data_IF_440359720473
#
_entry.id   IF_440359720473
#
_cell.length_a   1.000
_cell.length_b   1.000
_cell.length_c   1.000
_cell.angle_alpha   90.00
_cell.angle_beta   90.00
_cell.angle_gamma   90.00
#
_symmetry.space_group_name_H-M   'P 1'
#
loop_
_entity.id
_entity.type
_entity.pdbx_description
1 polymer ?
#
# COMPACT_ATOMS: atom_id res chain seq x y z
N UNK A 1 10.24 10.76 -11.28
CA UNK A 1 11.54 10.13 -10.21
C UNK A 1 10.88 10.66 -8.70
N UNK A 2 10.17 9.57 -8.02
CA UNK A 2 9.15 9.77 -7.28
C UNK A 2 10.59 10.29 -5.81
N UNK A 3 9.88 11.84 -5.45
CA UNK A 3 10.28 12.05 -4.18
C UNK A 3 9.88 11.40 -3.19
N UNK A 4 10.68 10.54 -2.61
CA UNK A 4 10.37 9.91 -1.40
C UNK A 4 10.27 11.03 -0.34
N UNK A 5 9.23 11.39 0.27
CA UNK A 5 8.33 12.06 1.19
C UNK A 5 9.65 11.77 2.38
N UNK A 6 9.48 12.95 3.18
CA UNK A 6 10.01 12.52 4.65
C UNK A 6 9.79 11.60 5.74
N UNK A 7 8.10 11.24 5.86
CA UNK A 7 7.52 10.47 6.34
C UNK A 7 7.72 9.07 6.03
N UNK A 8 7.79 8.64 4.88
CA UNK A 8 8.55 7.48 3.77
C UNK A 8 9.78 7.17 4.20
N UNK A 9 10.39 7.93 4.47
CA UNK A 9 11.95 7.75 4.46
C UNK A 9 12.28 7.24 6.29
N UNK A 10 11.85 7.87 6.75
CA UNK A 10 11.64 7.78 8.29
C UNK A 10 11.28 7.24 8.42
N UNK A 11 9.90 6.01 8.09
CA UNK A 11 9.26 4.90 8.21
C UNK A 11 10.46 3.51 7.63
N UNK A 12 10.90 4.05 6.76
CA UNK A 12 11.76 2.73 5.86
C UNK A 12 12.65 2.73 6.73
N UNK A 13 13.41 3.38 7.22
CA UNK A 13 15.06 3.50 8.34
C UNK A 13 14.78 3.07 9.85
N UNK A 14 13.38 3.43 10.28
CA UNK A 14 13.12 3.36 11.75
C UNK A 14 11.95 2.47 12.13
N UNK A 15 11.24 2.22 11.21
CA UNK A 15 9.07 1.86 11.64
C UNK A 15 9.04 0.33 11.08
N UNK A 16 9.33 -0.50 11.88
CA UNK A 16 9.12 -1.84 11.74
C UNK A 16 7.79 -2.36 11.17
N UNK A 17 7.16 -1.07 11.13
CA UNK A 17 5.63 -1.87 11.52
C UNK A 17 4.97 -0.18 10.15
N UNK A 18 5.12 -0.25 8.65
CA UNK A 18 4.64 1.11 7.95
C UNK A 18 3.17 1.41 8.13
N UNK A 19 2.78 0.21 8.51
CA UNK A 19 0.83 0.97 8.86
C UNK A 19 0.37 1.55 9.59
N UNK A 20 1.24 0.88 10.98
CA UNK A 20 0.99 1.98 12.21
C UNK A 20 1.11 3.38 12.30
N UNK A 21 2.45 3.63 11.44
CA UNK A 21 3.08 5.01 10.92
C UNK A 21 1.73 5.54 9.86
N UNK A 22 1.56 5.20 8.97
CA UNK A 22 0.45 5.39 8.32
C UNK A 22 -0.74 6.00 8.76
N UNK A 23 -1.55 5.45 9.30
CA UNK A 23 -2.61 5.48 10.42
C UNK A 23 -2.32 6.00 11.56
N UNK A 24 -1.40 6.69 12.41
CA UNK A 24 -1.24 7.67 12.96
C UNK A 24 -0.78 9.21 12.71
N UNK A 25 -0.46 9.02 11.53
CA UNK A 25 -0.41 10.62 10.50
C UNK A 25 -1.76 10.45 9.97
N UNK A 26 -2.41 9.94 9.11
CA UNK A 26 -4.23 9.64 9.48
C UNK A 26 -4.69 10.23 10.61
N UNK A 27 -4.56 9.75 11.69
CA UNK A 27 -5.37 9.89 12.72
C UNK A 27 -4.95 11.07 13.24
N UNK A 28 -3.24 12.18 13.19
CA UNK A 28 -3.02 12.97 13.64
C UNK A 28 -3.84 14.34 12.27
N UNK A 29 -4.00 14.06 11.23
CA UNK A 29 -4.57 15.08 10.27
C UNK A 29 -6.22 15.11 10.34
N UNK A 30 -6.85 14.34 10.65
CA UNK A 30 -8.45 14.15 11.03
C UNK A 30 -8.66 14.55 12.54
N UNK A 31 -7.26 14.66 13.49
CA UNK A 31 -8.01 15.15 14.93
C UNK A 31 -7.51 17.04 14.29
N UNK A 32 -6.67 16.96 14.00
CA UNK A 32 -6.38 18.71 13.70
C UNK A 32 -6.81 19.71 12.80
N UNK A 33 -7.56 18.81 11.65
CA UNK A 33 -8.52 18.88 10.50
C UNK A 33 -9.70 18.82 10.50
N UNK A 34 -10.95 20.04 10.57
CA UNK A 34 -12.22 20.34 10.00
C UNK A 34 -12.62 19.88 8.64
N UNK A 35 -11.82 20.38 7.71
CA UNK A 35 -11.76 19.90 5.83
C UNK A 35 -11.43 18.56 6.07
N UNK A 36 -10.12 17.82 6.67
CA UNK A 36 -10.04 16.46 6.67
C UNK A 36 -11.10 15.35 6.93
N UNK A 37 -11.50 15.72 8.14
CA UNK A 37 -13.22 14.85 8.66
C UNK A 37 -13.89 15.24 7.39
N UNK A 38 -14.25 16.10 6.55
CA UNK A 38 -15.33 16.25 5.79
C UNK A 38 -14.78 15.39 4.95
N UNK A 39 -13.76 15.54 3.83
CA UNK A 39 -13.36 14.97 3.25
C UNK A 39 -13.41 13.38 3.61
N UNK A 40 -12.96 12.69 4.54
CA UNK A 40 -13.52 11.37 4.63
C UNK A 40 -14.67 10.92 5.37
N UNK A 41 -15.65 11.86 5.63
CA UNK A 41 -16.77 11.81 5.88
C UNK A 41 -17.80 11.81 4.27
N UNK A 42 -17.17 12.64 3.00
CA UNK A 42 -17.40 12.53 1.77
C UNK A 42 -17.76 10.78 1.40
N UNK A 43 -16.56 10.44 1.83
CA UNK A 43 -16.58 8.93 1.22
C UNK A 43 -17.76 7.58 2.00
N UNK A 44 -18.03 8.46 2.96
CA UNK A 44 -19.22 7.94 4.09
C UNK A 44 -20.20 7.60 3.85
N UNK A 45 -20.71 8.96 2.94
CA UNK A 45 -21.59 9.08 2.62
C UNK A 45 -23.02 8.89 2.08
N UNK A 46 -22.90 7.30 1.32
CA UNK A 46 -23.44 6.21 1.12
C UNK A 46 -24.01 5.29 1.93
N UNK A 47 -23.28 5.31 3.33
CA UNK A 47 -23.65 4.55 4.50
C UNK A 47 -24.78 5.17 5.77
N UNK A 48 -25.12 6.60 5.37
CA UNK A 48 -25.85 7.18 6.22
C UNK A 48 -25.44 7.85 7.59
N UNK A 49 -23.85 7.89 7.56
CA UNK A 49 -23.42 8.37 8.46
C UNK A 49 -22.89 10.35 7.97
N UNK A 50 -23.51 11.16 8.69
CA UNK A 50 -23.89 12.74 8.62
C UNK A 50 -22.83 13.31 9.65
N UNK A 51 -22.76 12.74 10.93
CA UNK A 51 -22.22 13.09 11.83
C UNK A 51 -20.91 13.95 12.05
N UNK A 52 -20.26 14.98 12.90
CA UNK A 52 -18.95 15.56 12.91
C UNK A 52 -18.53 14.34 13.84
N UNK A 53 -17.34 13.37 13.60
CA UNK A 53 -16.75 12.41 14.43
C UNK A 53 -14.90 13.02 15.07
N UNK A 54 -15.14 12.90 16.00
CA UNK A 54 -14.05 12.96 16.99
C UNK A 54 -13.14 11.11 16.65
N UNK A 55 -12.21 11.91 16.08
CA UNK A 55 -10.66 10.21 15.44
C UNK A 55 -9.72 10.21 16.70
N UNK A 56 -9.36 9.03 16.69
CA UNK A 56 -8.34 8.46 18.30
C UNK A 56 -7.56 7.13 17.43
N UNK A 57 -6.87 7.05 17.42
CA UNK A 57 -5.59 5.85 16.88
C UNK A 57 -5.64 4.88 17.92
N UNK A 58 -5.31 3.77 17.60
CA UNK A 58 -5.07 2.65 18.16
C UNK A 58 -5.80 2.26 19.82
N UNK A 59 -6.41 2.62 20.26
CA UNK A 59 -7.42 2.46 21.24
C UNK A 59 -7.95 1.26 21.62
N UNK A 60 -7.70 0.88 22.85
CA UNK A 60 -8.07 -0.71 23.26
C UNK A 60 -9.89 -0.18 23.64
N UNK A 61 -10.55 -1.26 23.72
CA UNK A 61 -12.15 -1.03 24.43
C UNK A 61 -12.58 -2.39 24.72
N UNK A 62 -12.72 -2.49 26.29
CA UNK A 62 -12.71 -3.74 27.29
C UNK A 62 -12.21 -4.44 27.26
N UNK A 63 -12.36 -5.90 27.46
CA UNK A 63 -11.46 -6.78 27.92
C UNK A 63 -10.86 -7.52 26.56
N UNK A 64 -11.54 -7.11 25.64
CA UNK A 64 -11.18 -7.52 24.11
C UNK A 64 -9.43 -6.58 23.89
N UNK A 65 -8.93 -7.92 23.20
CA UNK A 65 -7.57 -7.15 23.05
C UNK A 65 -7.83 -6.57 21.19
N UNK A 66 -8.90 -6.87 20.86
CA UNK A 66 -9.14 -6.54 19.28
C UNK A 66 -8.69 -4.81 19.39
N UNK A 67 -7.79 -4.04 18.91
CA UNK A 67 -8.03 -2.35 18.74
C UNK A 67 -7.82 -1.95 17.22
N UNK A 68 -9.02 -1.75 16.64
CA UNK A 68 -9.03 -0.70 15.32
C UNK A 68 -7.89 0.66 15.43
N UNK A 69 -7.62 0.31 14.24
CA UNK A 69 -6.05 1.43 13.89
C UNK A 69 -6.67 2.64 14.07
N UNK A 70 -7.88 2.90 13.82
CA UNK A 70 -8.97 4.20 14.02
C UNK A 70 -10.03 4.22 13.91
N UNK A 71 -10.56 4.87 15.23
CA UNK A 71 -11.93 4.63 15.89
C UNK A 71 -12.35 6.29 15.43
N UNK A 72 -13.73 6.05 14.99
CA UNK A 72 -14.31 7.80 15.03
C UNK A 72 -15.62 7.82 15.62
N UNK A 73 -15.89 8.70 16.85
CA UNK A 73 -17.00 8.57 17.77
C UNK A 73 -17.74 9.59 17.82
N UNK A 74 -18.98 10.01 17.81
CA UNK A 74 -19.70 10.90 17.95
C UNK A 74 -19.55 11.55 19.54
N UNK A 75 -20.70 12.29 19.66
CA UNK A 75 -20.66 13.06 20.86
C UNK A 75 -20.72 12.55 21.85
N UNK A 76 -22.20 11.46 21.92
CA UNK A 76 -22.26 10.35 22.88
C UNK A 76 -21.18 9.03 23.02
N UNK A 77 -20.19 8.92 22.19
CA UNK A 77 -18.82 8.45 22.51
C UNK A 77 -19.00 7.03 22.13
N UNK A 78 -20.67 6.79 20.99
CA UNK A 78 -20.83 5.58 20.14
C UNK A 78 -19.52 5.58 19.12
N UNK A 79 -19.04 4.30 18.96
CA UNK A 79 -17.88 3.73 17.72
C UNK A 79 -19.19 3.75 16.38
N UNK A 80 -19.11 5.07 15.81
CA UNK A 80 -19.57 5.29 14.44
C UNK A 80 -18.93 4.45 13.33
N UNK A 81 -17.28 5.31 13.34
CA UNK A 81 -16.04 4.63 12.26
C UNK A 81 -15.25 3.90 13.02
N UNK A 82 -15.58 2.47 12.38
CA UNK A 82 -14.13 1.73 12.86
C UNK A 82 -13.15 1.96 11.00
N UNK A 83 -11.81 2.33 11.53
CA UNK A 83 -11.24 1.85 10.45
C UNK A 83 -9.71 0.68 10.39
N UNK A 84 -9.72 -0.03 9.70
CA UNK A 84 -8.85 -0.70 9.79
C UNK A 84 -7.79 -0.82 8.75
N UNK A 85 -6.76 -0.46 8.65
CA UNK A 85 -5.85 -0.57 7.70
C UNK A 85 -4.61 -1.24 7.40
N UNK A 86 -4.65 -1.52 5.96
CA UNK A 86 -3.82 -2.60 5.27
C UNK A 86 -2.98 -2.23 4.35
N UNK A 87 -1.89 -2.53 4.06
CA UNK A 87 -0.90 -2.58 3.02
C UNK A 87 -0.63 -3.68 2.43
N UNK A 88 -0.39 -5.07 3.04
CA UNK A 88 0.19 -5.86 2.69
C UNK A 88 0.08 -7.26 3.79
N UNK A 89 -0.33 -7.16 4.94
CA UNK A 89 -0.65 -7.87 6.20
C UNK A 89 -2.06 -8.81 5.78
N UNK A 90 -2.26 -9.85 6.44
CA UNK A 90 -3.26 -11.03 5.83
C UNK A 90 -4.34 -9.87 6.73
N UNK A 91 -5.62 -10.57 6.96
CA UNK A 91 -6.93 -10.59 8.14
C UNK A 91 -6.12 -11.47 9.22
N UNK A 92 -6.50 -10.42 10.48
CA UNK A 92 -6.41 -11.17 11.80
C UNK A 92 -7.62 -12.29 12.04
N UNK A 93 -7.81 -12.99 13.09
CA UNK A 93 -9.08 -13.74 13.65
C UNK A 93 -10.14 -12.92 13.85
N UNK A 94 -9.55 -11.94 14.78
CA UNK A 94 -10.68 -10.78 15.15
C UNK A 94 -11.43 -9.90 13.92
N UNK A 95 -10.89 -9.84 12.49
CA UNK A 95 -10.71 -9.26 11.56
C UNK A 95 -11.83 -9.63 10.68
N UNK A 96 -12.99 -9.34 10.03
CA UNK A 96 -13.88 -7.90 10.41
C UNK A 96 -14.60 -8.06 11.85
N UNK A 97 -14.87 -9.28 12.27
CA UNK A 97 -16.32 -9.78 12.85
C UNK A 97 -16.27 -9.02 14.58
N UNK A 98 -15.04 -9.29 15.17
CA UNK A 98 -15.21 -8.44 16.44
C UNK A 98 -15.38 -7.06 16.38
N UNK A 99 -14.69 -6.59 15.36
CA UNK A 99 -14.33 -4.73 15.09
C UNK A 99 -16.11 -4.59 14.66
N UNK A 100 -17.05 -5.69 13.70
CA UNK A 100 -18.13 -5.03 13.68
C UNK A 100 -19.37 -5.39 15.04
N UNK A 101 -18.95 -6.15 15.41
CA UNK A 101 -19.92 -6.43 17.11
C UNK A 101 -19.34 -4.78 17.81
N UNK A 102 -18.18 -4.31 17.78
CA UNK A 102 -17.89 -2.84 18.79
C UNK A 102 -18.28 -1.56 17.96
N UNK A 103 -18.87 -1.59 16.56
CA UNK A 103 -19.80 -0.60 16.25
C UNK A 103 -21.41 -0.38 16.82
N UNK A 104 -21.67 0.86 17.21
CA UNK A 104 -23.10 1.27 17.40
C UNK A 104 -24.22 0.58 16.05
N UNK A 105 -25.29 0.36 17.15
CA UNK A 105 -26.22 -0.64 16.41
C UNK A 105 -27.27 0.27 16.46
N UNK A 106 -27.49 1.01 17.42
CA UNK A 106 -28.62 1.95 17.20
C UNK A 106 -28.74 3.62 15.87
N UNK A 107 -27.57 3.50 15.67
CA UNK A 107 -27.40 4.50 14.72
C UNK A 107 -26.51 3.78 13.08
N UNK A 108 -26.24 4.46 12.08
CA UNK A 108 -25.84 4.03 11.03
C UNK A 108 -24.13 4.48 11.72
N UNK A 109 -23.27 3.40 10.74
CA UNK A 109 -22.01 2.79 11.56
C UNK A 109 -21.66 1.98 10.81
N UNK A 110 -20.29 2.07 10.35
CA UNK A 110 -19.10 1.51 9.45
C UNK A 110 -17.94 0.98 9.87
N UNK A 111 -17.52 -0.07 9.53
CA UNK A 111 -16.12 -0.76 9.33
C UNK A 111 -15.43 -0.83 7.85
N UNK A 112 -14.53 0.21 8.03
CA UNK A 112 -13.66 0.66 6.66
C UNK A 112 -12.37 0.12 6.42
N UNK A 113 -12.44 -0.94 5.59
CA UNK A 113 -11.03 -1.12 5.08
C UNK A 113 -10.18 -0.34 4.58
N UNK A 114 -8.88 0.12 4.67
CA UNK A 114 -8.15 1.18 3.88
C UNK A 114 -6.85 0.23 3.25
N UNK A 115 -6.67 0.08 2.13
CA UNK A 115 -5.94 -0.73 1.34
C UNK A 115 -5.15 -0.33 0.14
N UNK A 116 -4.91 -0.97 -0.17
CA UNK A 116 -3.97 -0.50 -1.74
C UNK A 116 -4.63 -0.82 -2.85
N UNK A 117 -4.88 -0.30 -4.39
CA UNK A 117 -5.95 -0.63 -4.94
C UNK A 117 -5.73 -2.23 -5.19
N UNK A 118 -4.53 -2.37 -5.26
CA UNK A 118 -4.31 -4.06 -6.21
C UNK A 118 -5.35 -4.71 -4.94
N UNK A 119 -4.90 -4.82 -3.94
CA UNK A 119 -5.56 -5.61 -2.76
C UNK A 119 -7.26 -5.76 -2.54
N UNK A 120 -8.01 -4.86 -3.42
CA UNK A 120 -9.29 -4.42 -3.62
C UNK A 120 -10.09 -6.07 -4.04
N UNK A 121 -9.81 -6.84 -5.27
CA UNK A 121 -10.27 -7.86 -5.82
C UNK A 121 -9.88 -8.93 -4.99
N UNK A 122 -8.99 -8.96 -4.30
CA UNK A 122 -8.46 -10.67 -3.22
C UNK A 122 -9.13 -10.03 -1.73
N UNK A 123 -9.01 -8.73 -1.17
CA UNK A 123 -9.40 -8.76 0.33
C UNK A 123 -11.21 -8.87 0.68
N UNK A 124 -11.73 -8.08 -0.59
CA UNK A 124 -13.27 -7.63 -0.59
C UNK A 124 -14.01 -8.81 -0.42
N UNK A 125 -13.84 -10.15 -1.20
CA UNK A 125 -14.52 -11.19 -0.68
C UNK A 125 -13.84 -11.86 0.42
N UNK A 126 -13.23 -12.02 0.94
CA UNK A 126 -12.15 -12.54 1.90
C UNK A 126 -13.68 -12.30 3.16
N UNK A 127 -13.11 -10.42 3.11
CA UNK A 127 -13.99 -9.75 4.48
C UNK A 127 -15.51 -9.87 4.42
N UNK A 128 -16.59 -9.78 3.25
CA UNK A 128 -17.58 -10.37 3.21
C UNK A 128 -17.74 -11.93 3.43
N UNK A 129 -16.81 -13.16 3.28
CA UNK A 129 -17.27 -14.36 3.97
C UNK A 129 -16.70 -14.59 4.86
N UNK A 130 -15.95 -14.15 5.99
CA UNK A 130 -15.95 -13.98 7.24
C UNK A 130 -17.07 -13.35 7.77
N UNK A 131 -17.58 -12.15 7.59
CA UNK A 131 -18.27 -11.58 7.77
C UNK A 131 -19.87 -12.38 8.08
N UNK A 132 -19.64 -12.98 7.17
CA UNK A 132 -21.21 -14.04 6.57
C UNK A 132 -20.94 -15.25 7.61
N UNK A 133 -20.00 -16.07 7.69
CA UNK A 133 -19.54 -17.29 7.80
C UNK A 133 -19.92 -17.11 9.72
N UNK A 134 -19.80 -15.80 10.52
CA UNK A 134 -20.26 -15.74 11.99
C UNK A 134 -21.76 -14.71 12.09
N UNK A 135 -22.69 -14.96 10.73
CA UNK A 135 -23.70 -14.85 10.48
C UNK A 135 -24.33 -13.83 10.39
N UNK A 136 -23.38 -12.68 9.71
CA UNK A 136 -23.95 -11.55 9.73
C UNK A 136 -24.39 -11.56 8.12
N UNK A 137 -25.44 -11.00 7.98
CA UNK A 137 -26.31 -10.84 6.86
C UNK A 137 -25.62 -9.65 5.50
N UNK A 138 -24.63 -10.05 4.66
CA UNK A 138 -23.65 -9.05 3.99
C UNK A 138 -24.88 -8.78 2.69
N UNK A 139 -25.57 -7.71 2.21
CA UNK A 139 -25.89 -7.31 1.08
C UNK A 139 -24.98 -6.21 0.40
N UNK A 140 -24.25 -6.57 -0.96
CA UNK A 140 -23.73 -5.57 -1.75
C UNK A 140 -24.88 -4.65 -2.43
N UNK A 141 -23.84 -2.87 -1.85
CA UNK A 141 -24.74 -1.74 -2.23
C UNK A 141 -23.52 -1.15 -3.43
N UNK A 142 -22.44 -1.46 -3.35
CA UNK A 142 -21.64 -0.68 -4.38
C UNK A 142 -20.21 -1.41 -4.82
N UNK A 143 -20.31 -1.66 -5.93
CA UNK A 143 -18.91 -2.44 -6.42
C UNK A 143 -18.00 -1.67 -7.67
N UNK A 144 -17.60 -0.24 -7.24
CA UNK A 144 -16.76 0.24 -8.02
C UNK A 144 -15.30 0.83 -7.32
N UNK A 145 -15.01 1.93 -7.49
CA UNK A 145 -13.69 2.76 -6.87
C UNK A 145 -13.83 2.45 -5.53
N UNK A 146 -14.82 2.49 -4.68
CA UNK A 146 -14.90 1.50 -3.27
C UNK A 146 -16.28 0.10 -3.21
N UNK A 147 -15.80 -0.28 -2.26
CA UNK A 147 -16.67 -1.49 -2.35
C UNK A 147 -17.59 -1.27 -0.74
N UNK A 148 -19.26 -1.29 -0.65
CA UNK A 148 -19.87 -1.25 0.19
C UNK A 148 -20.79 -2.76 0.34
N UNK A 149 -20.96 -2.93 1.18
CA UNK A 149 -22.04 -3.85 1.52
C UNK A 149 -22.93 -3.39 2.98
N UNK A 150 -23.79 -3.71 2.63
CA UNK A 150 -24.63 -3.59 4.28
C UNK A 150 -25.20 -4.83 5.23
N UNK A 151 -24.66 -4.54 6.53
CA UNK A 151 -24.91 -5.40 7.30
C UNK A 151 -26.11 -5.51 7.61
N UNK A 152 -26.59 -6.64 8.93
CA UNK A 152 -27.79 -5.91 9.57
C UNK A 152 -27.92 -5.24 10.41
N UNK A 153 -28.85 -4.63 10.89
CA UNK A 153 -29.03 -3.38 10.81
C UNK A 153 -28.94 -2.03 10.61
N UNK A 154 -28.37 -1.53 11.48
CA UNK A 154 -27.75 0.09 10.63
C UNK A 154 -25.76 -0.37 10.40
N UNK A 155 -25.29 -1.36 10.35
CA UNK A 155 -23.82 -1.20 10.33
C UNK A 155 -23.51 -1.54 8.75
N UNK A 156 -22.51 -1.25 8.05
CA UNK A 156 -21.92 -1.46 7.05
C UNK A 156 -20.74 -1.86 7.12
N UNK A 157 -20.38 -2.52 5.90
CA UNK A 157 -18.95 -2.90 5.37
C UNK A 157 -17.98 -2.22 4.42
N UNK A 158 -17.19 -1.07 4.69
CA UNK A 158 -16.46 -0.46 3.40
C UNK A 158 -15.07 -0.76 3.34
N UNK A 159 -14.74 -0.34 1.80
CA UNK A 159 -13.14 -0.80 1.59
C UNK A 159 -13.05 0.36 0.46
N UNK A 160 -12.01 0.85 0.90
CA UNK A 160 -11.79 1.81 -0.02
C UNK A 160 -9.85 1.78 0.16
N UNK A 161 -9.37 3.21 -1.32
CA UNK A 161 -7.95 3.26 -1.17
C UNK A 161 -7.34 4.29 -0.20
N UNK A 162 -6.26 4.10 0.38
CA UNK A 162 -5.32 5.32 0.73
C UNK A 162 -5.41 6.24 -0.69
N UNK A 163 -5.18 6.39 -1.66
CA UNK A 163 -4.97 6.97 -2.75
C UNK A 163 -6.87 7.98 -2.91
N UNK A 164 -8.19 6.88 -2.87
CA UNK A 164 -9.20 7.70 -2.55
C UNK A 164 -9.51 8.72 -0.92
N UNK A 165 -8.86 8.35 -0.33
CA UNK A 165 -9.02 8.61 0.98
C UNK A 165 -8.41 10.24 1.00
N UNK A 166 -7.05 10.25 0.64
CA UNK A 166 -5.99 11.33 0.62
C UNK A 166 -6.55 12.26 -0.07
N UNK A 167 -6.95 11.79 -1.43
CA UNK A 167 -7.41 12.71 -2.31
C UNK A 167 -8.45 13.34 -2.03
N UNK A 168 -9.86 12.54 -1.25
CA UNK A 168 -10.92 13.08 -0.93
C UNK A 168 -10.40 14.51 0.07
N UNK A 169 -9.52 13.91 1.33
CA UNK A 169 -9.06 15.67 2.43
C UNK A 169 -8.18 16.39 1.29
N UNK A 170 -7.48 15.86 0.30
CA UNK A 170 -6.82 17.30 -0.49
C UNK A 170 -7.84 17.99 -1.32
N UNK A 171 -8.83 17.49 -1.57
CA UNK A 171 -9.68 18.25 -2.15
C UNK A 171 -10.19 19.48 -0.82
N UNK A 172 -10.65 18.55 0.04
CA UNK A 172 -11.45 19.54 1.22
C UNK A 172 -10.53 20.67 1.71
N UNK A 173 -9.13 20.08 1.83
CA UNK A 173 -8.37 21.23 2.49
C UNK A 173 -7.88 21.96 1.48
N UNK A 174 -7.92 21.74 0.20
CA UNK A 174 -7.56 22.72 -0.84
C UNK A 174 -8.79 24.11 -0.84
N UNK A 175 -10.37 23.18 -0.96
CA UNK A 175 -11.15 24.19 -0.58
C UNK A 175 -11.47 25.05 0.13
N UNK A 176 -10.75 24.64 1.42
CA UNK A 176 -10.61 25.40 2.53
C UNK A 176 -9.61 25.97 2.84
N UNK A 177 -8.37 26.58 2.15
CA UNK A 177 -6.85 26.50 1.82
C UNK A 177 -5.91 26.29 3.66
N UNK A 178 -6.15 25.02 3.61
CA UNK A 178 -5.36 24.55 4.66
C UNK A 178 -4.09 24.15 4.62
N UNK A 179 -2.92 24.81 4.37
CA UNK A 179 -1.81 24.58 4.13
C UNK A 179 -1.36 23.73 4.51
N UNK A 180 -1.36 23.56 5.91
CA UNK A 180 -0.57 22.82 6.63
C UNK A 180 -1.13 21.39 6.62
N UNK A 181 -2.49 20.98 6.67
CA UNK A 181 -3.34 19.63 6.10
C UNK A 181 -3.00 19.35 4.76
N UNK A 182 -2.55 20.40 4.12
CA UNK A 182 -2.15 19.87 2.43
C UNK A 182 -0.52 19.00 2.41
N UNK A 183 0.34 19.85 3.17
CA UNK A 183 1.39 19.35 3.65
C UNK A 183 1.34 17.95 4.33
N UNK A 184 0.79 18.05 5.43
CA UNK A 184 0.55 16.42 6.34
C UNK A 184 0.70 15.34 5.13
N UNK A 185 -1.19 15.47 4.21
CA UNK A 185 -1.36 14.63 3.50
C UNK A 185 -0.27 13.95 2.12
N UNK A 186 0.55 15.53 1.48
CA UNK A 186 1.53 15.36 0.75
C UNK A 186 2.24 13.95 1.26
N UNK A 187 2.81 14.62 2.78
CA UNK A 187 3.89 13.13 3.63
C UNK A 187 3.08 11.69 3.70
N UNK A 188 2.02 11.62 3.76
CA UNK A 188 1.10 10.40 4.10
C UNK A 188 0.92 9.93 2.87
N UNK A 189 0.70 10.56 1.62
CA UNK A 189 0.55 10.14 0.48
C UNK A 189 1.99 9.15 0.17
N UNK A 190 3.09 9.92 0.19
CA UNK A 190 4.35 9.27 -0.12
C UNK A 190 5.15 8.76 0.85
N UNK A 191 4.15 8.22 2.33
CA UNK A 191 4.08 6.78 2.70
C UNK A 191 3.75 5.91 1.81
N UNK A 192 2.32 6.20 1.53
CA UNK A 192 1.68 5.20 1.06
C UNK A 192 1.96 4.49 -0.39
N UNK A 193 2.59 5.52 -1.57
CA UNK A 193 3.26 5.08 -2.59
C UNK A 193 3.79 4.55 -2.55
N UNK A 194 4.89 4.55 -1.46
CA UNK A 194 6.32 3.88 -1.32
C UNK A 194 5.92 2.20 -1.13
N UNK A 195 4.88 2.35 -0.01
CA UNK A 195 3.86 0.83 -0.03
C UNK A 195 3.69 0.15 -0.42
N UNK A 196 2.73 0.82 -1.70
CA UNK A 196 2.24 0.58 -2.02
C UNK A 196 2.97 -0.13 -3.80
N UNK A 197 4.21 0.38 -3.78
CA UNK A 197 5.54 0.47 -4.51
C UNK A 197 6.59 -0.73 -4.45
N UNK A 198 6.37 -1.06 -3.21
CA UNK A 198 7.10 -2.50 -2.49
C UNK A 198 6.36 -3.78 -2.11
N UNK A 199 4.81 -3.44 -2.50
CA UNK A 199 3.68 -4.81 -2.35
C UNK A 199 4.30 -6.02 -3.64
N UNK A 200 3.77 -7.10 -3.02
CA UNK A 200 3.53 -8.21 -4.10
C UNK A 200 2.23 -7.71 -5.18
N UNK A 201 2.81 -7.55 -6.68
CA UNK A 201 1.55 -7.21 -7.25
C UNK A 201 1.32 -8.87 -8.03
N UNK A 202 -0.11 -9.00 -7.71
CA UNK A 202 -0.33 -10.62 -8.43
C UNK A 202 -0.28 -10.86 -9.70
N UNK A 203 -0.32 -11.47 -10.34
CA UNK A 203 0.41 -11.73 -11.80
C UNK A 203 -0.81 -11.67 -12.31
N UNK A 204 -1.71 -10.72 -13.50
CA UNK A 204 -2.45 -11.09 -13.83
C UNK A 204 -2.61 -11.75 -15.03
N UNK A 205 -3.45 -12.98 -14.69
CA UNK A 205 -3.79 -13.55 -16.47
C UNK A 205 -2.99 -13.51 -17.63
N UNK A 206 -3.05 -12.26 -18.26
CA UNK A 206 -3.19 -11.91 -19.45
C UNK A 206 -1.42 -11.16 -19.52
N UNK A 207 -0.38 -11.27 -18.18
CA UNK A 207 0.33 -10.85 -18.04
C UNK A 207 1.67 -12.15 -17.99
N UNK A 208 0.82 -13.11 -17.90
CA UNK A 208 2.05 -14.51 -17.48
C UNK A 208 1.38 -15.22 -18.75
N UNK A 209 2.00 -15.22 -19.71
CA UNK A 209 1.60 -15.78 -20.67
C UNK A 209 2.66 -16.74 -21.09
N UNK A 210 3.53 -17.98 -21.88
CA UNK A 210 3.76 -18.90 -21.73
C UNK A 210 5.58 -18.48 -22.16
N UNK A 211 5.29 -17.24 -22.66
CA UNK A 211 6.63 -16.68 -23.41
C UNK A 211 7.20 -15.65 -22.58
N UNK A 212 6.65 -15.48 -20.93
CA UNK A 212 7.16 -14.19 -20.04
C UNK A 212 8.31 -15.33 -19.18
N UNK A 213 8.45 -16.01 -18.81
CA UNK A 213 9.74 -16.90 -18.35
C UNK A 213 10.95 -16.73 -19.18
N UNK A 214 10.34 -17.41 -20.63
CA UNK A 214 11.42 -17.00 -21.28
C UNK A 214 12.11 -16.19 -21.26
N UNK A 215 11.40 -14.83 -21.83
CA UNK A 215 12.05 -13.72 -21.99
C UNK A 215 13.01 -13.42 -20.51
N UNK A 216 12.18 -13.75 -19.37
CA UNK A 216 13.50 -13.34 -18.40
C UNK A 216 14.76 -14.02 -18.30
N UNK A 217 14.39 -15.39 -18.69
CA UNK A 217 15.33 -16.07 -18.58
C UNK A 217 16.61 -15.55 -20.27
N UNK A 218 15.87 -14.99 -20.82
CA UNK A 218 16.60 -14.36 -22.54
C UNK A 218 17.17 -13.25 -21.67
N UNK A 219 17.06 -12.48 -20.98
CA UNK A 219 18.05 -11.52 -20.13
C UNK A 219 19.28 -11.70 -20.14
N UNK A 220 19.41 -12.90 -19.26
CA UNK A 220 20.57 -13.76 -18.49
C UNK A 220 21.60 -13.81 -19.66
N UNK A 221 21.03 -14.78 -21.03
CA UNK A 221 21.82 -14.99 -22.42
C UNK A 221 21.92 -13.76 -22.96
N UNK A 222 21.15 -12.34 -23.13
CA UNK A 222 21.84 -11.07 -23.61
C UNK A 222 23.22 -10.75 -23.48
N UNK A 223 22.93 -10.55 -21.39
CA UNK A 223 24.26 -10.41 -20.63
C UNK A 223 25.17 -11.23 -20.86
N UNK A 224 25.21 -12.70 -21.38
CA UNK A 224 26.33 -13.50 -21.24
C UNK A 224 26.91 -13.44 -23.03
N UNK A 225 25.88 -13.07 -23.93
CA UNK A 225 26.53 -12.55 -25.17
C UNK A 225 27.27 -11.75 -25.84
N UNK A 226 26.86 -10.39 -24.93
CA UNK A 226 27.41 -9.06 -24.84
C UNK A 226 28.61 -9.38 -24.41
N UNK A 227 28.99 -9.87 -23.10
CA UNK A 227 30.12 -10.15 -22.70
C UNK A 227 31.19 -11.40 -23.50
N UNK A 228 30.54 -12.17 -23.68
CA UNK A 228 31.35 -13.17 -24.34
C UNK A 228 31.73 -12.57 -25.68
N UNK A 229 31.42 -11.68 -26.51
CA UNK A 229 31.65 -11.05 -27.63
C UNK A 229 33.25 -10.15 -27.65
N UNK A 230 32.69 -9.37 -26.43
CA UNK A 230 33.43 -8.05 -26.26
C UNK A 230 34.67 -9.32 -25.59
N UNK A 231 34.79 -9.96 -25.20
CA UNK A 231 35.86 -10.84 -24.50
C UNK A 231 36.82 -11.62 -25.46
N UNK A 232 35.64 -12.35 -26.70
CA UNK A 232 36.19 -12.88 -27.70
C UNK A 232 36.78 -11.72 -28.83
N UNK A 233 36.62 -10.46 -28.95
CA UNK A 233 37.15 -9.52 -29.25
C UNK A 233 38.63 -8.78 -28.58
N UNK A 234 38.90 -9.01 -27.49
CA UNK A 234 40.17 -8.73 -27.03
C UNK A 234 39.98 -7.48 -26.22
N UNK A 235 38.68 -7.06 -26.09
CA UNK A 235 38.41 -5.78 -25.77
C UNK A 235 38.15 -6.05 -24.10
N UNK A 236 37.61 -6.86 -23.55
CA UNK A 236 37.69 -6.84 -21.91
C UNK A 236 38.30 -8.48 -21.57
N UNK A 237 38.96 -8.58 -20.35
CA UNK A 237 39.22 -9.90 -19.86
C UNK A 237 38.27 -10.30 -18.51
N UNK A 238 37.63 -11.37 -18.50
CA UNK A 238 36.62 -12.23 -17.88
C UNK A 238 38.16 -13.13 -16.59
N UNK A 239 39.49 -13.07 -16.89
CA UNK A 239 40.40 -13.55 -15.90
C UNK A 239 40.39 -13.45 -14.32
N UNK A 240 39.59 -14.59 -13.58
CA UNK A 240 39.49 -14.48 -12.47
C UNK A 240 37.88 -14.08 -11.87
N UNK A 241 37.38 -13.50 -12.86
CA UNK A 241 35.81 -12.88 -12.70
C UNK A 241 34.82 -13.85 -12.91
N UNK A 242 33.64 -14.14 -12.23
CA UNK A 242 32.74 -14.45 -12.37
C UNK A 242 31.55 -14.25 -12.64
N UNK A 243 30.16 -15.13 -13.42
CA UNK A 243 28.78 -14.51 -13.27
C UNK A 243 28.36 -14.53 -11.31
N UNK A 244 27.60 -13.57 -11.39
CA UNK A 244 26.78 -13.22 -9.92
C UNK A 244 24.98 -13.13 -10.41
N UNK A 245 24.29 -14.33 -10.10
CA UNK A 245 22.81 -14.53 -9.60
C UNK A 245 22.08 -13.64 -8.68
N UNK A 246 21.75 -12.48 -8.62
CA UNK A 246 21.25 -11.80 -7.59
C UNK A 246 19.74 -12.23 -7.29
N UNK A 247 19.00 -11.94 -6.08
CA UNK A 247 17.84 -11.54 -5.99
C UNK A 247 16.81 -10.95 -7.27
N UNK A 248 17.63 -9.95 -8.10
CA UNK A 248 16.89 -9.15 -8.85
C UNK A 248 17.35 -8.92 -10.13
N UNK A 249 17.83 -9.79 -10.41
CA UNK A 249 18.83 -9.79 -11.42
C UNK A 249 19.95 -10.83 -11.66
N UNK A 250 21.06 -10.25 -12.70
CA UNK A 250 22.26 -10.97 -13.36
C UNK A 250 23.00 -10.19 -13.61
N UNK A 251 24.25 -10.56 -13.40
CA UNK A 251 25.82 -9.48 -13.48
C UNK A 251 26.69 -10.16 -13.57
N UNK A 252 27.66 -9.32 -15.13
CA UNK A 252 28.87 -10.09 -15.61
C UNK A 252 30.28 -9.12 -14.94
N UNK A 253 31.21 -9.10 -14.45
CA UNK A 253 32.03 -8.38 -14.06
C UNK A 253 32.95 -8.54 -15.28
N UNK A 254 33.69 -7.92 -15.59
CA UNK A 254 34.64 -8.03 -16.42
C UNK A 254 35.95 -6.88 -16.72
N UNK A 255 36.93 -6.77 -17.10
CA UNK A 255 37.84 -5.76 -16.69
C UNK A 255 38.25 -5.37 -18.35
N UNK A 256 38.34 -3.76 -18.76
CA UNK A 256 38.41 -3.53 -20.10
C UNK A 256 39.97 -3.51 -20.26
N UNK A 257 40.03 -3.63 -21.53
CA UNK A 257 41.81 -3.72 -22.11
C UNK A 257 41.49 -2.50 -23.17
N UNK A 258 42.88 -1.79 -22.66
CA UNK A 258 43.97 -1.98 -21.45
C UNK A 258 42.82 -1.01 -20.74
N UNK A 259 43.70 -1.37 -19.65
CA UNK A 259 43.13 -1.39 -18.29
C UNK A 259 42.99 0.14 -17.65
N UNK A 260 41.75 1.00 -18.29
CA UNK A 260 41.81 2.54 -18.01
C UNK A 260 41.97 3.13 -16.46
N UNK A 261 41.71 2.14 -14.96
CA UNK A 261 41.49 2.61 -13.95
C UNK A 261 42.06 1.32 -13.01
N UNK A 262 43.18 1.96 -12.46
CA UNK A 262 43.75 0.61 -11.22
C UNK A 262 42.76 0.25 -10.51
N UNK A 263 42.53 -0.77 -9.99
CA UNK A 263 41.02 -1.15 -8.89
C UNK A 263 39.80 -0.95 -9.10
N UNK A 264 39.50 -0.97 -10.06
CA UNK A 264 37.46 -0.99 -10.48
C UNK A 264 37.18 -1.83 -10.95
N UNK A 265 36.31 -2.59 -10.56
CA UNK A 265 35.70 -4.08 -11.03
C UNK A 265 34.44 -3.26 -12.17
N UNK A 266 34.31 -3.41 -13.24
CA UNK A 266 33.28 -2.78 -14.39
C UNK A 266 32.54 -4.31 -14.06
N UNK A 267 31.31 -3.59 -14.32
CA UNK A 267 30.22 -5.08 -14.94
C UNK A 267 29.19 -4.79 -15.71
N UNK A 268 28.32 -5.35 -16.01
CA UNK A 268 27.03 -5.42 -16.99
C UNK A 268 26.29 -6.17 -16.23
N UNK A 269 25.04 -5.62 -16.28
CA UNK A 269 23.46 -5.91 -15.27
C UNK A 269 22.56 -6.17 -16.26
N UNK A 270 21.42 -6.71 -15.96
CA UNK A 270 20.39 -6.35 -15.75
C UNK A 270 19.76 -7.14 -14.07
N UNK A 271 18.69 -5.60 -13.72
CA UNK A 271 18.61 -5.63 -12.72
C UNK A 271 16.82 -5.01 -11.98
N UNK A 272 15.65 -5.97 -12.19
CA UNK A 272 15.06 -5.94 -11.87
C UNK A 272 14.15 -4.35 -11.40
N UNK A 273 14.94 -4.39 -9.94
CA UNK A 273 14.86 -3.09 -8.51
C UNK A 273 15.23 -1.67 -10.02
N UNK A 274 15.91 -1.83 -10.24
CA UNK A 274 16.26 -0.61 -11.08
C UNK A 274 15.43 -0.19 -12.30
N UNK A 275 14.93 -1.00 -12.85
CA UNK A 275 14.05 -0.98 -13.70
C UNK A 275 12.66 -0.51 -13.18
N UNK A 276 12.14 -1.22 -11.92
CA UNK A 276 10.91 -0.96 -10.92
C UNK A 276 11.12 0.76 -10.85
N UNK A 277 12.12 0.98 -10.80
CA UNK A 277 12.67 2.71 -9.82
C UNK A 277 12.73 3.58 -10.79
N UNK A 278 13.65 3.41 -11.99
CA UNK A 278 14.27 4.45 -12.85
C UNK A 278 14.13 4.02 -14.07
N UNK A 279 12.85 3.25 -14.51
CA UNK A 279 13.01 3.00 -15.95
C UNK A 279 13.77 2.39 -16.74
N UNK A 280 15.06 2.09 -16.04
CA UNK A 280 16.69 1.46 -16.48
C UNK A 280 16.77 0.31 -16.18
N UNK A 281 16.67 -1.12 -17.14
CA UNK A 281 16.23 -2.47 -17.00
C UNK A 281 17.89 -3.05 -17.07
N UNK A 282 18.83 -2.29 -18.15
CA UNK A 282 20.87 -2.15 -17.60
C UNK A 282 21.58 -1.28 -17.19
N UNK A 283 22.33 -1.78 -16.28
CA UNK A 283 23.32 -0.90 -15.98
C UNK A 283 24.66 -1.58 -16.12
#
# INVERSE_FOLDING_TARGET
MYSSSLLAHLTKNFAPHPENVATEALGHILAHSASARNGLSSILSGTGISEDLSYRTQQAEGDTLARPDLTGRDAQGRNIVLVEAKFWAGLTDNQPNTYIEMLADDVPSALCFLIPQERMTSLWPEVCSRASDTGFTVSMEHDGEYKSARLAGNKHLLMTTWTTVLTAIETAATASGETLTLSDVSQLRGLCEEQEAEGFLPIRPGEFGPEAPRRILGLTNVIDQVIGGLAGDGAISLQGLRATATRSGYRRYFDPIPAMFPLQNFWLEYNLDFWRRYDLLFG
#
